data_IF_952242655578
#
_entry.id   IF_952242655578
#
_cell.length_a   1.000
_cell.length_b   1.000
_cell.length_c   1.000
_cell.angle_alpha   90.00
_cell.angle_beta   90.00
_cell.angle_gamma   90.00
#
_symmetry.space_group_name_H-M   'P 1'
#
loop_
_entity.id
_entity.type
_entity.pdbx_description
1 polymer ?
#
# COMPACT_ATOMS: atom_id res chain seq x y z
N UNK A 1 -4.93 23.98 3.43
CA UNK A 1 -5.25 22.87 3.80
C UNK A 1 -5.86 21.83 3.15
N UNK A 2 -6.24 22.03 1.71
CA UNK A 2 -7.02 21.16 0.42
C UNK A 2 -6.08 19.77 0.40
N UNK A 3 -4.94 19.75 0.45
CA UNK A 3 -3.94 18.43 0.44
C UNK A 3 -4.61 17.04 1.50
N UNK A 4 -4.31 17.65 2.43
CA UNK A 4 -4.52 16.91 3.74
C UNK A 4 -5.98 16.00 4.01
N UNK A 5 -7.12 16.96 3.12
CA UNK A 5 -8.38 15.85 3.36
C UNK A 5 -8.32 14.70 1.70
N UNK A 6 -7.46 15.66 1.01
CA UNK A 6 -7.58 14.39 -0.32
C UNK A 6 -6.47 12.94 -0.11
N UNK A 7 -5.71 13.40 0.89
CA UNK A 7 -4.87 12.01 0.94
C UNK A 7 -5.82 10.92 1.85
N UNK A 8 -6.37 11.25 2.98
CA UNK A 8 -7.35 10.72 4.27
C UNK A 8 -8.61 10.76 3.37
N UNK A 9 -9.16 10.61 2.13
CA UNK A 9 -10.02 9.93 1.42
C UNK A 9 -9.64 8.66 0.77
N UNK A 10 -7.96 8.83 -0.07
CA UNK A 10 -7.48 8.22 -0.64
C UNK A 10 -7.18 7.11 0.45
N UNK A 11 -6.29 7.08 1.61
CA UNK A 11 -6.26 6.20 2.53
C UNK A 11 -7.33 5.32 3.09
N UNK A 12 -8.74 6.15 3.12
CA UNK A 12 -9.95 5.27 3.59
C UNK A 12 -10.36 4.60 2.24
N UNK A 13 -10.32 4.97 1.10
CA UNK A 13 -10.88 3.80 -0.35
C UNK A 13 -9.39 2.65 -0.49
N UNK A 14 -8.46 3.16 0.10
CA UNK A 14 -7.26 1.98 -0.47
C UNK A 14 -7.98 0.79 1.22
N UNK A 15 -8.07 1.29 2.23
CA UNK A 15 -8.73 0.55 3.43
C UNK A 15 -9.51 -0.28 2.76
N UNK A 16 -10.43 0.65 2.47
CA UNK A 16 -11.76 -0.35 2.28
C UNK A 16 -11.71 -1.35 1.01
N UNK A 17 -11.16 -0.73 0.11
CA UNK A 17 -10.56 -2.24 -0.81
C UNK A 17 -9.56 -3.21 -0.15
N UNK A 18 -8.74 -2.89 0.71
CA UNK A 18 -8.48 -3.40 0.91
C UNK A 18 -9.09 -5.13 1.95
N UNK A 19 -9.65 -4.15 2.69
CA UNK A 19 -11.17 -5.22 3.43
C UNK A 19 -11.81 -6.00 2.82
N UNK A 20 -12.10 -5.22 0.98
CA UNK A 20 -12.64 -6.04 0.71
C UNK A 20 -11.93 -7.44 -0.26
N UNK A 21 -10.87 -7.14 -0.74
CA UNK A 21 -10.03 -8.13 -1.22
C UNK A 21 -9.38 -9.03 -0.64
N UNK A 22 -9.61 -9.05 1.28
CA UNK A 22 -9.54 -9.55 1.94
C UNK A 22 -10.66 -10.59 2.17
N UNK A 23 -11.66 -10.18 2.38
CA UNK A 23 -13.14 -10.87 2.39
C UNK A 23 -13.29 -11.56 1.28
N UNK A 24 -13.21 -11.43 -0.10
CA UNK A 24 -13.13 -11.80 -1.43
C UNK A 24 -12.24 -13.28 -1.55
N UNK A 25 -10.63 -13.06 -0.93
CA UNK A 25 -10.18 -13.98 -0.77
C UNK A 25 -10.05 -15.05 0.50
N UNK A 26 -11.10 -14.75 1.41
CA UNK A 26 -11.46 -15.74 2.94
C UNK A 26 -10.33 -15.65 3.37
N UNK A 27 -9.52 -14.38 4.01
CA UNK A 27 -8.70 -13.95 4.93
C UNK A 27 -9.37 -12.92 5.89
N UNK A 28 -8.50 -12.67 7.37
CA UNK A 28 -9.10 -11.62 7.77
C UNK A 28 -8.63 -10.17 7.18
N UNK A 29 -9.52 -8.83 7.43
CA UNK A 29 -9.08 -7.57 6.97
C UNK A 29 -8.00 -7.19 7.16
N UNK A 30 -7.24 -7.44 8.39
CA UNK A 30 -6.65 -6.87 9.51
C UNK A 30 -4.77 -7.51 8.97
N UNK A 31 -4.74 -8.66 8.29
CA UNK A 31 -3.87 -9.91 8.21
C UNK A 31 -4.08 -10.72 6.95
N UNK A 32 -2.75 -11.39 6.55
CA UNK A 32 -1.53 -10.85 6.65
C UNK A 32 -0.89 -10.09 5.81
N UNK A 33 -1.78 -8.67 5.61
CA UNK A 33 -1.09 -7.76 5.00
C UNK A 33 0.30 -7.65 4.74
N UNK A 34 1.49 -7.38 3.77
CA UNK A 34 2.49 -6.70 3.49
C UNK A 34 2.49 -5.33 2.65
N UNK A 35 3.15 -4.54 3.37
CA UNK A 35 2.70 -2.97 2.78
C UNK A 35 4.39 -2.80 2.15
N UNK A 36 4.30 -2.08 0.85
CA UNK A 36 5.77 -1.94 0.23
C UNK A 36 5.35 -0.24 -0.16
N UNK A 37 6.73 0.48 -0.31
CA UNK A 37 6.27 1.86 -1.59
C UNK A 37 7.09 0.71 -2.46
N UNK A 38 6.90 1.12 -3.43
CA UNK A 38 7.62 -0.03 -4.89
C UNK A 38 7.58 1.03 -6.30
N UNK A 39 8.34 0.72 -6.78
CA UNK A 39 8.31 2.05 -8.08
C UNK A 39 7.42 0.70 -9.14
N UNK A 40 7.28 1.01 -10.28
CA UNK A 40 6.32 0.48 -11.24
C UNK A 40 6.43 -0.84 -11.68
N UNK A 41 8.05 -1.52 -11.85
CA UNK A 41 8.25 -2.47 -12.09
C UNK A 41 8.35 -3.69 -11.39
N UNK A 42 8.42 -3.02 -10.06
CA UNK A 42 8.44 -4.33 -9.06
C UNK A 42 7.02 -4.09 -8.35
N UNK A 43 6.08 -3.01 -8.95
CA UNK A 43 4.67 -3.41 -8.42
C UNK A 43 3.90 -4.48 -9.34
N UNK A 44 4.39 -4.39 -10.75
CA UNK A 44 3.61 -5.19 -11.83
C UNK A 44 4.45 -6.66 -11.17
N UNK A 45 5.34 -6.83 -10.82
CA UNK A 45 5.97 -8.30 -10.46
C UNK A 45 5.51 -9.10 -9.19
N UNK A 46 5.19 -7.71 -8.35
CA UNK A 46 4.04 -8.15 -7.18
C UNK A 46 2.82 -8.64 -7.54
N UNK A 47 2.06 -7.95 -8.68
CA UNK A 47 0.50 -8.25 -8.63
C UNK A 47 0.56 -9.44 -9.54
N UNK A 48 2.02 -9.74 -9.84
CA UNK A 48 2.19 -11.00 -10.76
C UNK A 48 2.58 -12.19 -10.16
N UNK A 49 2.67 -11.89 -9.24
CA UNK A 49 3.66 -13.46 -8.04
C UNK A 49 1.99 -13.43 -7.23
N UNK A 50 1.17 -11.96 -6.34
CA UNK A 50 0.28 -12.81 -5.35
C UNK A 50 -1.28 -12.19 -5.92
N UNK A 51 -1.92 -13.23 -5.41
CA UNK A 51 -3.70 -13.32 -6.54
C UNK A 51 -4.13 -11.82 -5.83
N UNK A 52 -4.11 -11.86 -4.22
CA UNK A 52 -4.36 -10.45 -2.86
C UNK A 52 -3.24 -9.43 -2.86
N UNK A 53 -3.30 -8.98 -4.11
CA UNK A 53 -2.89 -7.42 -4.35
C UNK A 53 -3.54 -6.39 -4.99
N UNK A 54 -3.10 -4.90 -3.95
CA UNK A 54 -3.96 -3.62 -4.39
C UNK A 54 -2.61 -3.06 -4.00
N UNK A 55 -2.90 -1.70 -5.49
CA UNK A 55 -1.68 -0.94 -5.20
C UNK A 55 -2.21 0.44 -5.78
N UNK A 56 -1.91 1.48 -5.33
CA UNK A 56 -2.21 3.00 -5.13
C UNK A 56 -1.38 3.75 -5.72
N UNK A 57 -0.85 4.75 -6.82
CA UNK A 57 -0.38 5.77 -7.16
C UNK A 57 -0.32 6.63 -6.52
N UNK A 58 0.79 7.52 -6.17
CA UNK A 58 0.30 8.90 -5.05
C UNK A 58 1.69 9.51 -5.46
N UNK A 59 1.96 10.96 -5.36
CA UNK A 59 2.89 11.61 -5.65
C UNK A 59 4.06 11.38 -4.39
N UNK A 60 5.20 11.73 -4.87
CA UNK A 60 5.95 11.31 -4.29
C UNK A 60 5.88 12.25 -2.08
N UNK A 61 5.41 13.50 -2.15
CA UNK A 61 5.44 13.99 -1.14
C UNK A 61 4.26 13.53 -0.13
N UNK A 62 3.32 12.85 -0.72
CA UNK A 62 2.67 11.90 -0.50
C UNK A 62 2.25 10.56 0.44
N UNK A 63 2.96 9.99 -0.52
CA UNK A 63 3.25 8.53 -0.01
C UNK A 63 3.19 8.06 0.50
N UNK A 64 4.49 8.54 0.98
CA UNK A 64 5.11 8.02 2.44
C UNK A 64 4.24 8.57 3.83
N UNK A 65 3.51 9.47 3.91
CA UNK A 65 2.12 9.37 4.53
C UNK A 65 1.18 8.58 4.43
N UNK A 66 0.50 8.42 3.29
CA UNK A 66 0.08 7.28 2.90
C UNK A 66 0.15 5.84 3.48
N UNK A 67 1.87 5.35 3.03
CA UNK A 67 2.11 4.30 3.86
C UNK A 67 2.44 4.34 5.58
N UNK A 68 2.63 5.28 5.85
CA UNK A 68 2.21 5.28 7.45
C UNK A 68 0.68 5.32 8.09
N UNK A 69 -0.20 6.16 7.17
CA UNK A 69 -1.48 6.01 7.28
C UNK A 69 -2.07 4.73 7.13
N UNK A 70 -2.04 4.12 6.24
CA UNK A 70 -2.39 2.34 6.11
C UNK A 70 -1.73 1.67 7.03
N UNK A 71 -0.54 1.61 7.35
CA UNK A 71 0.02 0.87 8.59
C UNK A 71 -0.99 0.62 10.16
N UNK A 72 -1.05 2.23 10.06
CA UNK A 72 -1.72 2.27 11.13
C UNK A 72 -2.86 2.14 11.19
N UNK A 73 -4.06 1.97 10.01
CA UNK A 73 -5.65 1.75 9.73
C UNK A 73 -4.92 0.00 10.52
N UNK A 74 -3.69 -0.68 9.69
CA UNK A 74 -4.30 -1.85 9.65
C UNK A 74 -3.27 -2.56 11.00
N UNK A 75 -3.28 -1.97 11.88
CA UNK A 75 -1.99 -2.25 12.96
C UNK A 75 -1.07 -2.86 13.08
N UNK A 76 0.03 -2.40 11.82
CA UNK A 76 0.83 -2.78 11.49
C UNK A 76 2.58 -2.03 11.95
N UNK A 77 3.27 -2.68 12.37
CA UNK A 77 4.66 -1.80 12.46
C UNK A 77 4.47 -0.95 11.63
N UNK A 78 4.71 0.58 12.09
CA UNK A 78 5.30 1.33 11.48
C UNK A 78 6.79 1.40 10.74
N UNK A 79 6.87 1.58 9.24
CA UNK A 79 7.96 1.57 8.27
C UNK A 79 8.61 3.76 9.18
N UNK A 80 10.23 2.94 8.98
CA UNK A 80 10.87 4.53 9.25
C UNK A 80 11.22 5.44 8.27
N UNK A 81 10.87 6.73 8.35
CA UNK A 81 10.37 7.59 7.79
C UNK A 81 11.32 7.52 6.42
N UNK A 82 11.29 7.42 5.20
CA UNK A 82 11.70 7.42 4.23
C UNK A 82 11.91 9.31 3.60
N UNK A 83 12.99 9.55 2.98
CA UNK A 83 13.42 10.85 2.88
C UNK A 83 12.81 10.95 1.59
N UNK A 84 12.37 12.25 0.97
CA UNK A 84 11.62 12.18 -0.18
C UNK A 84 12.51 12.06 -1.39
N UNK A 85 13.98 12.45 -1.27
CA UNK A 85 15.59 11.99 -2.20
C UNK A 85 15.05 10.25 -2.32
N UNK A 86 14.93 9.76 -1.15
CA UNK A 86 14.52 8.41 -1.40
C UNK A 86 13.80 7.80 -2.52
N UNK A 87 12.79 8.53 -2.34
CA UNK A 87 11.17 8.27 -2.62
C UNK A 87 12.05 8.95 -4.36
N UNK A 88 12.50 9.92 -4.92
CA UNK A 88 12.08 10.49 -6.34
C UNK A 88 13.47 9.50 -6.62
N UNK A 89 14.27 9.37 -6.22
CA UNK A 89 16.01 8.67 -6.60
C UNK A 89 15.51 7.26 -7.17
N UNK A 90 14.64 6.66 -6.32
CA UNK A 90 13.94 5.24 -6.78
C UNK A 90 12.74 5.06 -7.21
N UNK A 91 12.37 6.07 -7.79
CA UNK A 91 10.68 6.06 -8.13
C UNK A 91 9.58 5.50 -7.88
N UNK A 92 9.51 5.51 -6.19
CA UNK A 92 8.69 4.63 -5.45
C UNK A 92 7.44 5.61 -5.46
N UNK A 93 6.80 4.88 -6.24
CA UNK A 93 5.56 6.16 -6.84
C UNK A 93 4.05 5.29 -6.60
N UNK A 94 4.03 4.03 -5.84
CA UNK A 94 3.09 3.12 -5.39
C UNK A 94 3.14 2.49 -4.41
N UNK A 95 2.30 2.28 -3.57
CA UNK A 95 1.89 1.90 -2.04
C UNK A 95 1.26 0.73 -2.92
N UNK A 96 2.25 -0.35 -2.23
CA UNK A 96 1.48 -1.84 -2.41
C UNK A 96 1.15 -2.70 -1.21
N UNK A 97 -0.03 -3.24 -1.40
CA UNK A 97 -0.86 -4.25 -0.09
C UNK A 97 -0.28 -5.56 -1.10
N UNK A 98 0.14 -6.65 -0.49
CA UNK A 98 -0.33 -8.05 -0.65
C UNK A 98 -0.11 -8.53 0.22
N UNK A 99 -1.03 -9.99 0.01
CA UNK A 99 -0.83 -11.20 0.55
C UNK A 99 0.11 -12.08 0.71
N UNK A 100 0.99 -12.49 1.37
CA UNK A 100 2.30 -13.80 0.77
C UNK A 100 1.86 -15.22 1.14
N UNK A 101 0.54 -15.44 1.36
CA UNK A 101 0.25 -16.72 1.92
C UNK A 101 -1.09 -16.90 0.49
N UNK A 102 -1.15 -16.13 -0.47
CA UNK A 102 -2.04 -15.83 -1.87
C UNK A 102 -1.07 -15.69 -2.36
N UNK A 103 -0.03 -16.93 -3.26
CA UNK A 103 0.24 -16.69 -4.64
C UNK A 103 -0.44 -17.49 -5.73
N UNK A 104 0.36 -17.05 -6.42
CA UNK A 104 -0.33 -17.56 -8.10
C UNK A 104 0.24 -19.06 -8.03
N UNK A 105 -0.90 -20.13 -7.90
CA UNK A 105 -0.55 -21.61 -8.56
C UNK A 105 -0.04 -21.96 -9.71
#
# INVERSE_FOLDING_TARGET
>A
MKTYRMINVQVKEYLFDLRNTAIENGFKPDKPWQLKLVNKADKIAIEKQYRASISVEAPADQIASMLNMVEAGLMLPLTEPISLKTIQVNELQYLIAYNPLQEWR
#
